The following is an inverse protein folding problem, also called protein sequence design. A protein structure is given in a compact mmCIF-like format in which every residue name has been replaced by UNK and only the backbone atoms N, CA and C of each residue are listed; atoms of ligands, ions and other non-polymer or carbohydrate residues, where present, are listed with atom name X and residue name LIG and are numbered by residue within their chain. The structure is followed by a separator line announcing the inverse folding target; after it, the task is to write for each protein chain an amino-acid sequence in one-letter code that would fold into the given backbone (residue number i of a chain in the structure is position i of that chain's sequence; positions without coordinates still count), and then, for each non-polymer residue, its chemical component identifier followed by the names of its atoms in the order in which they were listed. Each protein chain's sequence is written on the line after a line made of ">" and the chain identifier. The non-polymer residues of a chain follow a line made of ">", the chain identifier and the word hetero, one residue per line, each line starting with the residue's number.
data_IF_053399034752
#
_entry.id   IF_053399034752
#
_cell.length_a   1.000
_cell.length_b   1.000
_cell.length_c   1.000
_cell.angle_alpha   90.00
_cell.angle_beta   90.00
_cell.angle_gamma   90.00
#
_symmetry.space_group_name_H-M   'P 1'
#
loop_
_entity.id
_entity.type
_entity.pdbx_description
1 polymer ?
#
# COMPACT_ATOMS: atom_id res chain seq x y z
N UNK A 1 -10.03 -0.73 10.44
CA UNK A 1 -10.92 -2.13 10.73
C UNK A 1 -12.14 -2.39 10.59
N UNK A 2 -12.63 -1.32 12.03
CA UNK A 2 -14.28 -0.75 11.47
C UNK A 2 -14.56 -1.51 10.62
N UNK A 3 -14.14 -0.94 9.20
CA UNK A 3 -14.87 -0.92 8.21
C UNK A 3 -15.02 -1.82 7.92
N UNK A 4 -14.16 -2.93 7.95
CA UNK A 4 -14.00 -4.57 7.40
C UNK A 4 -15.05 -5.08 8.74
N UNK A 5 -15.24 -5.05 9.95
CA UNK A 5 -15.99 -5.41 11.01
C UNK A 5 -17.09 -5.19 10.30
N UNK A 6 -17.54 -3.92 10.17
CA UNK A 6 -19.21 -3.64 9.93
C UNK A 6 -19.40 -4.53 8.51
N UNK A 7 -18.65 -4.37 7.36
CA UNK A 7 -18.88 -4.96 5.78
C UNK A 7 -19.28 -6.44 6.55
N UNK A 8 -18.51 -7.38 7.44
CA UNK A 8 -18.84 -8.81 7.89
C UNK A 8 -19.91 -8.94 8.09
N UNK A 9 -20.13 -7.88 9.24
CA UNK A 9 -21.51 -7.88 10.28
C UNK A 9 -22.66 -7.91 9.66
N UNK A 10 -22.68 -7.02 7.96
CA UNK A 10 -23.79 -6.55 7.31
C UNK A 10 -23.62 -7.70 5.84
N UNK A 11 -22.86 -9.26 6.30
CA UNK A 11 -23.06 -9.93 5.91
C UNK A 11 -22.21 -9.92 4.34
N UNK A 12 -21.04 -9.37 4.34
CA UNK A 12 -20.49 -8.77 3.00
C UNK A 12 -19.07 -9.49 3.00
N UNK A 13 -18.59 -10.57 2.40
CA UNK A 13 -17.32 -10.81 2.56
C UNK A 13 -16.39 -10.00 2.84
N UNK A 14 -15.47 -9.77 3.94
CA UNK A 14 -14.48 -8.64 3.65
C UNK A 14 -12.94 -8.93 4.01
N UNK A 15 -12.00 -8.67 3.84
CA UNK A 15 -10.45 -8.70 4.05
C UNK A 15 -10.16 -7.36 4.01
N UNK A 16 -8.73 -7.01 5.43
CA UNK A 16 -8.00 -6.10 5.74
C UNK A 16 -6.99 -6.36 4.79
N UNK A 17 -6.56 -5.48 3.85
CA UNK A 17 -5.04 -5.45 3.10
C UNK A 17 -4.32 -4.46 3.85
N UNK A 18 -2.78 -5.33 3.97
CA UNK A 18 -1.75 -4.68 4.46
C UNK A 18 -0.56 -4.27 3.32
N UNK A 19 -0.41 -3.62 3.41
CA UNK A 19 0.88 -3.40 1.98
C UNK A 19 1.93 -1.88 1.83
N UNK A 20 2.50 -1.60 0.88
CA UNK A 20 3.18 -0.67 0.57
C UNK A 20 2.63 0.17 -0.44
N UNK A 21 2.47 1.54 -0.51
CA UNK A 21 1.95 2.59 -2.05
C UNK A 21 2.86 3.86 -1.68
N UNK A 22 3.24 4.35 -2.56
CA UNK A 22 3.74 5.09 -3.03
C UNK A 22 2.55 6.54 -3.01
N UNK A 23 3.29 7.46 -2.29
CA UNK A 23 2.64 8.47 -1.93
C UNK A 23 3.55 10.00 -2.04
N UNK A 24 2.53 10.80 -2.42
CA UNK A 24 2.82 11.99 -2.98
C UNK A 24 3.07 13.16 -1.66
N UNK A 25 4.50 13.53 -0.71
CA UNK A 25 4.01 14.24 -0.13
C UNK A 25 4.77 13.57 1.72
N UNK A 26 4.49 13.37 2.66
CA UNK A 26 4.49 12.64 4.04
C UNK A 26 3.55 11.67 4.43
N UNK A 27 3.72 10.26 4.11
CA UNK A 27 2.97 9.66 4.73
C UNK A 27 3.46 9.52 6.32
N UNK A 28 1.92 8.89 6.84
CA UNK A 28 2.36 8.69 8.36
C UNK A 28 2.85 7.43 8.75
N UNK A 29 3.88 6.14 7.88
CA UNK A 29 4.74 5.48 8.01
C UNK A 29 5.87 5.83 6.90
N UNK A 30 6.44 6.13 6.35
CA UNK A 30 8.08 6.14 5.60
C UNK A 30 8.70 4.94 5.77
N UNK A 31 8.65 4.15 4.53
CA UNK A 31 9.00 2.56 4.27
C UNK A 31 9.94 2.75 3.80
N UNK A 32 10.39 4.06 2.33
CA UNK A 32 11.42 3.67 1.73
C UNK A 32 11.31 5.90 0.90
N UNK A 33 12.16 6.14 0.75
CA UNK A 33 12.27 7.66 -0.21
C UNK A 33 12.77 6.91 -1.47
N UNK A 34 12.24 7.06 -2.91
CA UNK A 34 12.85 6.58 -3.83
C UNK A 34 13.01 7.84 -4.80
N UNK A 35 12.70 9.15 -4.57
CA UNK A 35 13.02 10.24 -5.42
C UNK A 35 13.10 11.17 -4.62
N UNK A 36 13.19 12.28 -5.39
CA UNK A 36 12.71 14.26 -5.02
C UNK A 36 11.03 14.13 -4.85
N UNK A 37 10.60 13.66 -3.41
CA UNK A 37 9.50 14.30 -3.35
C UNK A 37 8.87 12.64 -3.44
N UNK A 38 8.87 11.60 -3.33
CA UNK A 38 8.56 10.54 -3.86
C UNK A 38 8.88 9.20 -3.13
N UNK A 39 7.70 9.03 -1.86
CA UNK A 39 8.13 8.02 -0.69
C UNK A 39 6.91 6.90 -1.07
N UNK A 40 7.59 5.93 -0.32
CA UNK A 40 6.74 4.38 -0.14
C UNK A 40 6.41 4.60 1.15
N UNK A 41 5.02 4.92 1.35
CA UNK A 41 4.43 4.56 2.80
C UNK A 41 3.81 3.28 3.36
N UNK A 42 4.04 3.34 4.27
CA UNK A 42 3.20 2.05 4.74
C UNK A 42 1.65 2.06 4.80
N UNK A 43 0.56 1.44 3.95
CA UNK A 43 -1.07 1.92 4.45
C UNK A 43 -1.21 0.22 4.72
N UNK A 44 -3.03 0.66 4.93
CA UNK A 44 -3.58 -0.66 5.07
C UNK A 44 -5.52 -0.38 4.35
N UNK A 45 -5.59 -0.79 3.55
CA UNK A 45 -7.27 -0.52 2.96
C UNK A 45 -7.81 -1.57 3.15
N UNK A 46 -9.20 -1.61 2.66
CA UNK A 46 -9.80 -3.18 2.71
C UNK A 46 -10.56 -3.76 1.55
N UNK A 47 -10.91 -4.99 1.49
CA UNK A 47 -11.13 -5.40 0.07
C UNK A 47 -12.72 -6.37 0.40
N UNK A 48 -13.79 -5.88 -0.53
CA UNK A 48 -15.04 -6.59 -0.50
C UNK A 48 -15.06 -7.61 -1.59
N UNK A 49 -15.85 -8.41 -1.40
CA UNK A 49 -16.15 -9.45 -2.78
C UNK A 49 -18.21 -9.25 -2.89
N UNK A 50 -18.15 -8.94 -4.09
CA UNK A 50 -19.51 -8.86 -4.41
C UNK A 50 -19.18 -9.84 -5.76
N UNK A 51 -20.55 -10.79 -4.71
CA UNK A 51 -21.02 -11.90 -5.50
C UNK A 51 -21.25 -11.60 -7.75
N UNK A 52 -20.38 -12.58 -8.27
CA UNK A 52 -20.44 -12.46 -9.69
C UNK A 52 -19.62 -11.70 -10.40
N UNK A 53 -18.76 -10.60 -9.43
CA UNK A 53 -17.41 -9.70 -9.67
C UNK A 53 -16.03 -10.51 -9.21
N UNK A 54 -15.31 -9.90 -8.83
CA UNK A 54 -14.11 -9.74 -8.34
C UNK A 54 -14.03 -8.65 -6.52
N UNK A 55 -12.52 -8.94 -6.05
CA UNK A 55 -12.68 -8.07 -4.84
C UNK A 55 -12.59 -6.71 -5.52
N UNK A 56 -13.08 -6.11 -5.11
CA UNK A 56 -13.27 -4.55 -4.81
C UNK A 56 -12.53 -4.04 -4.12
N UNK A 57 -11.62 -3.41 -4.02
CA UNK A 57 -10.83 -2.36 -3.09
C UNK A 57 -11.62 -1.03 -2.79
N UNK A 58 -11.49 -0.82 -1.57
CA UNK A 58 -11.87 0.11 -0.51
C UNK A 58 -10.94 0.71 0.17
N UNK A 59 -10.36 2.03 0.03
CA UNK A 59 -10.09 3.13 1.25
C UNK A 59 -10.91 4.22 1.71
N UNK A 60 -11.30 3.50 3.32
CA UNK A 60 -11.84 4.58 4.33
C UNK A 60 -11.29 5.47 4.62
N UNK A 61 -9.39 5.37 4.36
CA UNK A 61 -9.00 6.50 5.38
C UNK A 61 -9.16 8.11 4.01
N UNK A 62 -9.62 7.40 3.12
CA UNK A 62 -9.54 8.49 2.16
C UNK A 62 -11.01 8.93 0.70
N UNK A 63 -11.19 7.88 1.93
CA UNK A 63 -12.74 7.88 1.16
C UNK A 63 -12.88 7.70 -0.10
N UNK A 64 -12.51 6.19 -0.29
CA UNK A 64 -12.53 5.97 -1.81
C UNK A 64 -12.91 4.43 -2.25
N UNK A 65 -13.66 4.17 -3.73
CA UNK A 65 -14.00 2.73 -3.72
C UNK A 65 -13.95 2.88 -5.17
N UNK A 66 -13.29 1.50 -5.58
CA UNK A 66 -13.20 0.60 -6.67
C UNK A 66 -12.13 1.07 -7.27
N UNK A 67 -11.08 1.78 -7.09
CA UNK A 67 -9.74 2.11 -7.11
C UNK A 67 -9.05 2.62 -5.76
N UNK A 68 -7.74 2.67 -5.86
CA UNK A 68 -6.65 3.66 -4.71
C UNK A 68 -6.31 4.88 -5.32
N UNK A 69 -6.65 5.39 -4.31
CA UNK A 69 -5.51 7.13 -5.14
C UNK A 69 -4.24 6.99 -5.06
N UNK A 70 -3.21 6.10 -4.74
CA UNK A 70 -2.53 5.52 -4.23
C UNK A 70 -1.70 4.31 -5.14
N UNK A 71 -0.58 4.63 -5.98
CA UNK A 71 -0.10 3.00 -6.75
C UNK A 71 0.13 2.01 -5.61
N UNK A 72 -0.10 0.98 -5.57
CA UNK A 72 0.04 0.01 -4.62
C UNK A 72 1.44 -0.80 -4.95
N UNK A 73 2.30 -0.43 -4.28
CA UNK A 73 3.95 -1.27 -4.71
C UNK A 73 3.50 -2.66 -3.94
N UNK A 74 2.41 -3.22 -4.12
CA UNK A 74 3.14 -4.55 -3.96
C UNK A 74 4.48 -5.31 -4.57
N UNK A 75 5.09 -5.99 -3.71
CA UNK A 75 6.44 -7.18 -4.44
C UNK A 75 6.30 -6.66 -5.81
N UNK A 76 6.89 -6.11 -6.75
CA UNK A 76 6.52 -5.84 -7.95
C UNK A 76 6.67 -6.96 -8.87
N UNK A 77 5.52 -7.08 -10.05
CA UNK A 77 5.13 -8.13 -10.86
C UNK A 77 6.87 -8.46 -11.51
N UNK A 78 7.07 -7.95 -10.91
CA UNK A 78 9.03 -8.38 -11.07
C UNK A 78 9.78 -8.12 -9.84
N UNK A 79 10.14 -9.62 -9.63
CA UNK A 79 11.47 -9.21 -8.45
C UNK A 79 12.54 -8.95 -8.97
N UNK A 80 12.69 -8.28 -9.86
CA UNK A 80 13.69 -7.45 -10.01
C UNK A 80 13.97 -6.19 -9.42
N UNK A 81 12.99 -5.67 -9.74
CA UNK A 81 12.51 -3.77 -8.56
C UNK A 81 12.50 -4.13 -7.47
N UNK A 82 12.65 -4.93 -6.68
CA UNK A 82 12.99 -5.19 -4.97
C UNK A 82 14.40 -5.11 -5.16
N UNK A 83 15.03 -5.62 -6.08
CA UNK A 83 16.62 -5.66 -5.71
C UNK A 83 17.55 -4.29 -6.12
N UNK A 84 16.95 -3.68 -6.75
CA UNK A 84 16.75 -2.05 -7.34
C UNK A 84 16.76 -1.25 -5.50
N UNK A 85 15.57 -1.10 -5.26
CA UNK A 85 14.86 -0.78 -4.17
C UNK A 85 15.91 -0.72 -3.13
N UNK A 86 16.20 -2.36 -2.44
CA UNK A 86 17.01 -2.35 -2.02
C UNK A 86 18.44 -2.69 -1.78
N UNK A 87 19.33 -1.87 -3.17
CA UNK A 87 20.71 -1.59 -3.37
C UNK A 87 20.57 -0.30 -2.93
N UNK A 88 19.56 0.29 -3.63
CA UNK A 88 19.57 1.65 -3.24
C UNK A 88 19.35 2.05 -1.85
N UNK A 89 19.02 1.10 -1.24
CA UNK A 89 18.72 1.58 0.14
C UNK A 89 20.16 1.42 1.16
N UNK A 90 20.62 0.19 0.54
CA UNK A 90 21.94 -0.10 1.47
C UNK A 90 23.06 0.72 0.83
N UNK A 91 23.51 1.29 -0.25
CA UNK A 91 24.13 2.97 -1.07
C UNK A 91 23.78 3.51 0.34
N UNK A 92 22.46 4.16 0.56
CA UNK A 92 22.09 5.39 1.01
C UNK A 92 22.78 5.26 2.54
N UNK A 93 22.51 3.87 3.04
CA UNK A 93 23.29 4.05 4.41
C UNK A 93 24.66 3.71 4.48
N UNK A 94 25.26 3.13 3.32
CA UNK A 94 26.55 2.89 3.57
C UNK A 94 27.45 4.71 3.59
N UNK A 95 27.02 5.14 2.78
CA UNK A 95 27.53 6.82 3.00
C UNK A 95 26.96 7.88 3.92
N UNK A 96 26.67 7.25 5.10
CA UNK A 96 26.14 7.96 6.63
C UNK A 96 26.70 7.30 7.21
N UNK A 97 27.51 5.83 7.63
CA UNK A 97 28.50 5.57 8.53
C UNK A 97 29.21 5.39 7.68
N UNK A 98 30.25 6.05 7.39
CA UNK A 98 31.84 6.22 6.90
C UNK A 98 32.28 7.25 7.75
#
# INVERSE_FOLDING_TARGET
>A
NLFVALSRAAGVPARKVDGTVKVEGEPSSIVANIGEGEKIGGHSWAEVYLFGERWITIDPTNSEFGGLPFEIVYGTTTKEKWREVLVNYELYFKDKVG
#
